data_IF_819651827821
#
_entry.id   IF_819651827821
#
_cell.length_a   1.000
_cell.length_b   1.000
_cell.length_c   1.000
_cell.angle_alpha   90.00
_cell.angle_beta   90.00
_cell.angle_gamma   90.00
#
_symmetry.space_group_name_H-M   'P 1'
#
loop_
_entity.id
_entity.type
_entity.pdbx_description
1 polymer ?
#
# COMPACT_ATOMS: atom_id res chain seq x y z
N UNK A 1 -19.06 26.41 -10.09
CA UNK A 1 -19.19 25.65 -10.75
C UNK A 1 -20.22 24.89 -10.09
N UNK A 2 -21.20 24.73 -10.27
CA UNK A 2 -22.47 24.24 -10.05
C UNK A 2 -22.19 22.72 -9.33
N UNK A 3 -22.62 22.08 -8.36
CA UNK A 3 -22.65 20.72 -7.81
C UNK A 3 -23.58 20.03 -8.22
N UNK A 4 -23.32 18.28 -8.45
CA UNK A 4 -24.31 17.73 -9.24
C UNK A 4 -25.22 17.78 -7.89
N UNK A 5 -26.82 17.32 -8.84
CA UNK A 5 -28.03 17.16 -8.16
C UNK A 5 -28.29 15.52 -7.18
N UNK A 6 -27.54 14.60 -8.32
CA UNK A 6 -27.34 13.48 -8.00
C UNK A 6 -25.97 12.88 -8.58
N UNK A 7 -25.82 11.83 -7.62
CA UNK A 7 -25.02 10.89 -7.91
C UNK A 7 -24.94 9.45 -7.97
N UNK A 8 -25.09 8.45 -8.21
CA UNK A 8 -24.53 6.57 -7.96
C UNK A 8 -24.07 6.59 -6.51
N UNK A 9 -22.69 6.79 -6.64
CA UNK A 9 -22.01 6.80 -5.31
C UNK A 9 -21.62 8.32 -4.70
N UNK A 10 -22.52 8.57 -3.46
CA UNK A 10 -21.31 9.50 -2.86
C UNK A 10 -20.46 9.06 -1.46
N UNK A 11 -19.13 9.64 -1.77
CA UNK A 11 -18.19 9.21 -0.65
C UNK A 11 -18.08 10.52 -0.07
N UNK A 12 -18.30 10.56 1.67
CA UNK A 12 -17.62 11.68 2.78
C UNK A 12 -16.43 11.32 3.30
N UNK A 13 -15.61 12.08 2.63
CA UNK A 13 -14.08 12.31 3.49
C UNK A 13 -13.80 12.10 2.73
N UNK A 14 -12.57 13.38 2.51
CA UNK A 14 -11.26 13.27 1.02
C UNK A 14 -10.24 12.66 1.75
N UNK A 15 -9.90 11.52 2.95
CA UNK A 15 -8.96 11.10 3.37
C UNK A 15 -8.34 10.17 2.39
N UNK A 16 -7.19 9.83 2.93
CA UNK A 16 -6.63 8.29 2.13
C UNK A 16 -7.83 7.11 1.76
N UNK A 17 -8.32 7.40 2.43
CA UNK A 17 -9.88 5.91 2.32
C UNK A 17 -10.66 6.36 1.16
N UNK A 18 -11.16 7.71 1.70
CA UNK A 18 -12.39 8.05 0.55
C UNK A 18 -11.71 8.56 -0.74
N UNK A 19 -10.54 8.79 -0.53
CA UNK A 19 -9.93 8.88 -2.05
C UNK A 19 -9.37 7.76 -3.05
N UNK A 20 -8.75 6.77 -2.30
CA UNK A 20 -8.80 5.45 -2.65
C UNK A 20 -9.85 4.59 -3.25
N UNK A 21 -11.00 4.54 -1.92
CA UNK A 21 -12.23 4.31 -3.32
C UNK A 21 -13.05 4.88 -3.76
N UNK A 22 -12.83 6.75 -3.92
CA UNK A 22 -13.39 7.20 -5.17
C UNK A 22 -12.63 7.10 -6.31
N UNK A 23 -11.27 6.67 -6.64
CA UNK A 23 -10.12 6.53 -7.09
C UNK A 23 -10.51 4.90 -8.01
N UNK A 24 -10.69 3.63 -7.43
CA UNK A 24 -11.15 2.71 -7.66
C UNK A 24 -12.67 2.06 -8.21
N UNK A 25 -13.57 2.89 -7.65
CA UNK A 25 -15.12 2.99 -8.08
C UNK A 25 -14.91 3.59 -9.46
N UNK A 26 -14.56 4.40 -9.81
CA UNK A 26 -13.89 5.54 -11.14
C UNK A 26 -13.17 4.77 -12.36
N UNK A 27 -12.59 4.25 -11.64
CA UNK A 27 -11.50 3.07 -12.56
C UNK A 27 -12.74 1.93 -13.29
N UNK A 28 -13.55 1.48 -12.55
CA UNK A 28 -13.93 0.54 -12.84
C UNK A 28 -15.35 1.00 -13.12
N UNK A 29 -15.34 2.59 -14.10
CA UNK A 29 -16.81 3.06 -14.42
C UNK A 29 -17.86 3.26 -13.41
N UNK A 30 -17.71 3.52 -11.59
CA UNK A 30 -18.88 3.92 -11.62
C UNK A 30 -18.72 5.47 -11.35
N UNK A 31 -19.97 6.04 -11.34
CA UNK A 31 -19.89 7.95 -11.26
C UNK A 31 -20.29 7.77 -9.84
N UNK A 32 -18.89 8.81 -9.33
CA UNK A 32 -18.54 8.62 -7.87
C UNK A 32 -18.68 10.35 -7.61
N UNK A 33 -19.23 10.94 -6.55
CA UNK A 33 -18.84 12.25 -5.90
C UNK A 33 -18.81 12.19 -4.69
N UNK A 34 -17.30 12.46 -4.25
CA UNK A 34 -16.32 12.66 -3.45
C UNK A 34 -16.79 14.37 -2.40
N UNK A 35 -17.17 14.19 -1.69
CA UNK A 35 -17.54 15.11 -0.74
C UNK A 35 -16.69 15.52 0.20
N UNK A 36 -15.56 16.81 0.66
CA UNK A 36 -14.96 17.00 1.33
C UNK A 36 -15.25 18.61 1.93
N UNK A 37 -14.73 18.92 3.25
CA UNK A 37 -15.43 20.04 3.87
C UNK A 37 -14.23 21.00 4.11
N UNK A 38 -12.84 20.25 3.87
CA UNK A 38 -11.94 20.80 4.00
C UNK A 38 -10.87 21.08 2.74
N UNK A 39 -9.82 20.82 3.17
CA UNK A 39 -8.51 20.38 1.99
C UNK A 39 -8.47 18.79 2.14
N UNK A 40 -8.26 18.36 0.92
CA UNK A 40 -7.95 16.50 0.58
C UNK A 40 -6.89 16.72 1.67
N UNK A 41 -7.17 15.59 2.40
CA UNK A 41 -5.69 14.93 2.86
C UNK A 41 -5.81 15.52 4.19
N UNK A 42 -6.54 16.78 4.12
CA UNK A 42 -6.11 17.49 5.91
C UNK A 42 -6.68 16.83 7.23
N UNK A 43 -7.31 15.87 6.99
CA UNK A 43 -7.71 15.32 8.54
C UNK A 43 -6.68 14.14 9.16
N UNK A 44 -6.74 13.02 9.53
CA UNK A 44 -5.57 11.88 9.57
C UNK A 44 -4.42 11.42 9.04
N UNK A 45 -4.91 11.79 7.88
CA UNK A 45 -3.99 11.87 6.73
C UNK A 45 -3.03 12.22 6.88
N UNK A 46 -2.96 13.29 6.65
CA UNK A 46 -2.10 14.73 7.01
C UNK A 46 -0.56 14.08 8.25
N UNK A 47 -1.27 13.78 9.05
CA UNK A 47 -0.88 12.77 10.69
C UNK A 47 0.16 11.55 10.56
N UNK A 48 -0.50 11.01 9.09
CA UNK A 48 0.46 9.44 9.04
C UNK A 48 1.69 9.81 8.58
N UNK A 49 2.68 8.55 9.44
CA UNK A 49 4.67 8.95 9.76
C UNK A 49 4.67 8.98 7.85
N UNK A 50 3.88 8.24 7.02
CA UNK A 50 4.17 7.97 5.72
C UNK A 50 4.73 6.34 5.21
N UNK A 51 4.78 5.49 6.60
CA UNK A 51 5.76 4.59 7.03
C UNK A 51 4.56 3.27 5.91
N UNK A 52 4.66 2.65 4.42
CA UNK A 52 4.05 1.93 3.98
C UNK A 52 4.71 0.46 4.68
N UNK A 53 4.48 -0.10 5.60
CA UNK A 53 5.50 -1.79 5.40
C UNK A 53 4.09 -2.55 5.77
N UNK A 54 4.88 -3.98 4.74
CA UNK A 54 4.05 -4.82 4.54
C UNK A 54 3.71 -6.09 5.41
N UNK A 55 4.86 -6.49 6.09
CA UNK A 55 4.85 -7.47 7.09
C UNK A 55 4.07 -7.30 7.87
N UNK A 56 3.09 -7.93 8.65
CA UNK A 56 1.98 -7.93 9.97
C UNK A 56 2.22 -9.23 10.58
N UNK A 57 1.77 -9.33 11.84
CA UNK A 57 1.75 -10.49 12.47
C UNK A 57 0.67 -11.41 11.78
N UNK A 58 -0.15 -11.22 11.01
CA UNK A 58 -1.26 -12.05 10.31
C UNK A 58 -1.09 -12.08 9.00
N UNK A 59 -1.40 -12.99 8.46
CA UNK A 59 -0.80 -13.61 7.01
C UNK A 59 -1.72 -12.78 5.86
N UNK A 60 -3.08 -12.49 6.39
CA UNK A 60 -4.19 -12.01 5.43
C UNK A 60 -4.15 -10.64 5.77
N UNK A 61 -3.43 -9.89 6.68
CA UNK A 61 -3.20 -8.46 6.59
C UNK A 61 -2.10 -8.11 5.72
N UNK A 62 -0.69 -9.34 6.02
CA UNK A 62 0.38 -8.93 5.23
C UNK A 62 0.24 -9.28 3.71
N UNK A 63 -0.78 -9.95 3.33
CA UNK A 63 -1.22 -10.37 1.78
C UNK A 63 -2.03 -8.93 0.99
N UNK A 64 -3.11 -8.12 1.92
CA UNK A 64 -3.69 -6.66 1.78
C UNK A 64 -2.28 -6.00 2.01
N UNK A 65 -1.52 -5.79 2.76
CA UNK A 65 -0.65 -4.56 2.69
C UNK A 65 0.88 -5.45 1.30
N UNK A 66 0.45 -5.83 0.86
CA UNK A 66 1.75 -6.21 -0.30
C UNK A 66 0.69 -5.81 -1.45
N UNK A 67 -0.46 -5.77 -1.61
CA UNK A 67 -1.49 -5.57 -2.72
C UNK A 67 -1.31 -3.62 -2.73
N UNK A 68 -1.14 -3.47 -1.75
CA UNK A 68 -1.43 -1.85 -0.74
C UNK A 68 0.08 -1.42 -2.08
N UNK A 69 1.47 -1.85 -1.73
CA UNK A 69 2.41 -2.03 -1.94
C UNK A 69 2.65 -1.64 -3.39
N UNK A 70 1.83 -2.64 -4.28
CA UNK A 70 2.23 -3.16 -5.43
C UNK A 70 1.11 -2.00 -6.03
N UNK A 71 0.64 -1.06 -5.57
CA UNK A 71 -0.36 -0.24 -5.80
C UNK A 71 0.59 1.10 -5.65
N UNK A 72 1.19 1.50 -4.79
CA UNK A 72 2.13 2.40 -4.70
C UNK A 72 3.21 2.64 -5.97
N UNK A 73 4.00 1.56 -6.22
CA UNK A 73 4.25 1.14 -7.04
C UNK A 73 4.04 1.73 -8.98
N UNK A 74 2.60 1.63 -8.63
CA UNK A 74 2.03 1.72 -9.83
C UNK A 74 1.50 3.65 -10.16
N UNK A 75 0.84 3.82 -9.22
CA UNK A 75 0.65 5.60 -9.15
C UNK A 75 1.48 6.00 -9.68
N UNK A 76 2.94 6.40 -9.82
CA UNK A 76 3.10 7.36 -10.23
C UNK A 76 2.94 7.23 -12.05
N UNK A 77 3.08 5.75 -12.50
CA UNK A 77 2.83 5.68 -13.84
C UNK A 77 1.31 6.16 -14.55
N UNK A 78 0.19 5.59 -13.32
CA UNK A 78 -0.54 5.84 -13.37
C UNK A 78 -1.59 7.17 -13.43
N UNK A 79 -1.04 7.87 -12.94
CA UNK A 79 -1.43 9.00 -12.57
C UNK A 79 -0.92 10.52 -12.87
N UNK A 80 0.54 10.02 -13.04
CA UNK A 80 1.25 11.40 -13.50
C UNK A 80 1.98 12.19 -12.42
N UNK A 81 1.48 11.90 -11.23
CA UNK A 81 1.50 12.67 -9.97
C UNK A 81 2.62 11.57 -9.27
N UNK A 82 3.89 12.14 -8.91
CA UNK A 82 4.74 11.92 -8.13
C UNK A 82 4.33 11.35 -6.56
N UNK A 83 4.50 9.83 -6.31
CA UNK A 83 3.85 9.63 -4.78
C UNK A 83 4.93 9.95 -3.39
N UNK A 84 6.47 10.13 -3.98
CA UNK A 84 7.22 9.97 -3.46
C UNK A 84 7.25 8.71 -2.80
N UNK A 85 7.28 7.55 -2.98
CA UNK A 85 7.35 6.12 -2.98
C UNK A 85 8.58 5.70 -3.01
N UNK A 86 9.17 4.94 -2.02
CA UNK A 86 10.68 4.62 -2.37
C UNK A 86 10.77 3.02 -1.58
N UNK A 87 11.12 1.99 -2.40
CA UNK A 87 11.43 0.77 -1.80
C UNK A 87 12.31 0.74 -1.35
N UNK A 88 12.83 1.10 -0.26
CA UNK A 88 14.33 1.21 0.39
C UNK A 88 14.32 0.08 1.81
N UNK A 89 13.00 -0.78 1.82
CA UNK A 89 13.11 -2.12 2.87
C UNK A 89 13.13 -1.16 4.56
N UNK A 90 13.26 -2.34 5.09
CA UNK A 90 12.87 -2.13 6.71
C UNK A 90 14.41 -2.68 7.02
N UNK A 91 14.66 -1.71 8.83
CA UNK A 91 15.74 -2.59 9.60
C UNK A 91 14.69 -2.80 11.11
N UNK A 92 15.17 -3.74 11.70
CA UNK A 92 14.15 -4.20 12.55
C UNK A 92 15.83 -4.80 13.74
N UNK A 93 15.33 -4.30 14.65
CA UNK A 93 16.33 -4.50 16.20
C UNK A 93 15.85 -5.30 17.24
N UNK A 94 16.65 -6.17 17.58
CA UNK A 94 16.47 -6.90 18.82
C UNK A 94 16.71 -6.80 19.90
N UNK A 95 16.82 -5.98 20.99
CA UNK A 95 17.60 -5.42 22.17
C UNK A 95 17.74 -6.39 22.84
N UNK A 96 16.66 -7.75 23.17
CA UNK A 96 16.57 -8.23 24.00
C UNK A 96 16.47 -9.89 23.75
N UNK A 97 16.13 -11.24 23.83
CA UNK A 97 16.02 -12.52 23.71
C UNK A 97 14.31 -12.85 23.37
N UNK A 98 13.58 -12.03 24.16
CA UNK A 98 12.05 -12.04 23.48
C UNK A 98 12.23 -11.09 22.10
N UNK A 99 12.48 -10.18 22.09
CA UNK A 99 12.31 -9.61 20.80
C UNK A 99 13.23 -10.31 19.80
N UNK A 100 14.29 -10.51 20.15
CA UNK A 100 15.05 -11.89 18.71
C UNK A 100 14.46 -12.76 18.63
N UNK A 101 13.65 -13.59 19.44
CA UNK A 101 12.47 -14.94 19.25
C UNK A 101 11.84 -13.96 18.24
N UNK A 102 11.09 -13.00 18.34
CA UNK A 102 9.80 -12.67 17.48
C UNK A 102 10.25 -11.88 16.26
N UNK A 103 11.03 -11.51 16.16
CA UNK A 103 12.32 -11.39 14.87
C UNK A 103 12.75 -12.47 13.89
N UNK A 104 12.70 -13.27 14.46
CA UNK A 104 13.23 -14.94 13.89
C UNK A 104 11.54 -15.23 13.24
N UNK A 105 10.41 -15.26 14.04
CA UNK A 105 9.18 -15.74 13.76
C UNK A 105 8.38 -14.55 12.47
N UNK A 106 9.11 -13.53 12.69
CA UNK A 106 8.87 -12.57 11.83
C UNK A 106 9.45 -12.79 10.18
N UNK A 107 10.73 -13.22 10.60
CA UNK A 107 11.39 -13.28 9.29
C UNK A 107 10.89 -14.84 8.47
N UNK A 108 10.25 -15.67 9.47
CA UNK A 108 9.98 -16.98 8.91
C UNK A 108 8.25 -16.78 8.21
N UNK A 109 7.56 -15.70 8.75
CA UNK A 109 6.49 -14.87 7.92
C UNK A 109 7.25 -14.24 6.63
N UNK A 110 8.44 -13.23 7.27
CA UNK A 110 8.39 -13.02 5.48
C UNK A 110 8.43 -13.73 4.75
N UNK A 111 9.27 -14.97 4.50
CA UNK A 111 10.05 -15.94 3.52
C UNK A 111 8.82 -16.42 3.27
N UNK A 112 7.44 -16.67 3.93
CA UNK A 112 6.63 -17.44 3.15
C UNK A 112 5.45 -16.67 2.52
N UNK A 113 5.23 -14.98 3.14
CA UNK A 113 3.93 -14.63 2.52
C UNK A 113 4.51 -13.23 1.84
N UNK A 114 5.61 -12.84 1.51
CA UNK A 114 6.64 -11.60 1.07
C UNK A 114 7.64 -11.78 0.07
N UNK A 115 8.09 -13.02 0.51
CA UNK A 115 9.61 -13.53 -0.67
C UNK A 115 9.04 -14.06 -1.61
N UNK A 116 9.50 -13.94 -3.16
CA UNK A 116 9.45 -14.48 -4.01
C UNK A 116 9.56 -15.93 -3.70
N UNK A 117 8.90 -17.24 -4.41
CA UNK A 117 9.19 -18.52 -4.50
C UNK A 117 10.57 -19.15 -4.77
N UNK A 118 11.32 -19.86 -4.18
CA UNK A 118 12.69 -20.19 -4.24
C UNK A 118 12.37 -20.84 -6.25
N UNK A 119 11.56 -20.98 -6.44
CA UNK A 119 11.48 -20.94 -8.34
C UNK A 119 11.53 -20.03 -8.90
N UNK A 120 11.19 -18.90 -8.15
CA UNK A 120 10.82 -17.30 -9.02
C UNK A 120 12.22 -16.93 -8.84
N UNK A 121 13.17 -16.87 -7.76
CA UNK A 121 14.57 -16.67 -7.29
C UNK A 121 15.32 -17.54 -8.62
N UNK A 122 15.13 -18.93 -8.74
CA UNK A 122 16.31 -19.89 -9.98
C UNK A 122 16.03 -18.54 -11.45
N UNK A 123 14.82 -18.16 -11.73
CA UNK A 123 15.23 -17.45 -12.78
C UNK A 123 16.08 -15.95 -13.18
N UNK A 124 15.99 -15.29 -11.78
CA UNK A 124 16.74 -13.94 -11.65
C UNK A 124 18.18 -14.25 -11.65
N UNK A 125 18.73 -15.76 -11.65
CA UNK A 125 20.86 -16.26 -11.71
C UNK A 125 20.99 -16.70 -12.53
N UNK A 126 20.08 -16.81 -13.40
CA UNK A 126 20.99 -17.57 -14.81
C UNK A 126 21.83 -16.09 -15.41
N UNK A 127 23.01 -16.30 -15.43
CA UNK A 127 23.99 -15.14 -15.99
C UNK A 127 23.67 -15.18 -17.55
N UNK A 128 23.39 -14.37 -18.03
CA UNK A 128 23.75 -14.30 -19.80
C UNK A 128 25.05 -14.63 -19.78
N UNK A 129 25.13 -15.93 -20.56
CA UNK A 129 26.22 -15.77 -21.31
C UNK A 129 26.75 -15.60 -22.19
N UNK A 130 27.33 -14.74 -22.49
CA UNK A 130 27.81 -14.28 -23.42
C UNK A 130 28.13 -14.75 -25.12
#
# INVERSE_FOLDING_TARGET
>A
MSLPTSSKVIIVGGGIVGCSTAHHLAKIGHEVLLLERASLTSGSTWHAAGLVGQLRSNANITQLLGHSISLYDQLEAETGLATGWKMNGGLRLACNSERWTEVKRQATTCLLYTSPSPRDMRRSRMPSSA
#
